data_IF_808567694560
#
_entry.id   IF_808567694560
#
_cell.length_a   1.000
_cell.length_b   1.000
_cell.length_c   1.000
_cell.angle_alpha   90.00
_cell.angle_beta   90.00
_cell.angle_gamma   90.00
#
_symmetry.space_group_name_H-M   'P 1'
#
loop_
_entity.id
_entity.type
_entity.pdbx_description
1 polymer ?
#
# COMPACT_ATOMS: atom_id res chain seq x y z
N UNK A 1 66.14 -6.59 -8.04
CA UNK A 1 65.14 -7.33 -8.53
C UNK A 1 63.82 -6.31 -8.17
N UNK A 2 64.46 -5.06 -9.14
CA UNK A 2 63.60 -3.44 -9.06
C UNK A 2 62.33 -3.49 -9.50
N UNK A 3 62.89 -3.40 -11.09
CA UNK A 3 62.09 -3.16 -12.15
C UNK A 3 61.16 -3.60 -12.26
N UNK A 4 60.72 -4.87 -11.83
CA UNK A 4 59.30 -5.06 -12.30
C UNK A 4 58.05 -4.77 -11.21
N UNK A 5 58.54 -4.29 -10.43
CA UNK A 5 57.43 -3.39 -9.32
C UNK A 5 56.72 -2.05 -9.90
N UNK A 6 57.53 -1.34 -10.85
CA UNK A 6 57.67 0.17 -11.08
C UNK A 6 56.62 0.17 -12.56
N UNK A 7 56.31 -1.41 -13.51
CA UNK A 7 55.61 -1.23 -14.40
C UNK A 7 54.08 -1.43 -13.61
N UNK A 8 54.03 -2.46 -12.55
CA UNK A 8 52.69 -2.91 -12.29
C UNK A 8 52.09 -1.57 -11.60
N UNK A 9 53.16 -0.96 -10.70
CA UNK A 9 52.57 0.47 -10.02
C UNK A 9 51.69 1.43 -11.30
N UNK A 10 52.34 1.77 -12.33
CA UNK A 10 51.72 2.73 -13.37
C UNK A 10 50.79 2.09 -13.76
N UNK A 11 50.79 1.03 -14.33
CA UNK A 11 49.19 0.27 -14.63
C UNK A 11 48.28 0.35 -13.92
N UNK A 12 48.25 -0.06 -12.51
CA UNK A 12 48.04 0.40 -11.31
C UNK A 12 46.83 1.80 -11.38
N UNK A 13 48.38 2.68 -11.61
CA UNK A 13 47.88 4.04 -11.36
C UNK A 13 47.21 4.67 -12.39
N UNK A 14 47.13 4.05 -13.68
CA UNK A 14 46.36 4.23 -15.22
C UNK A 14 44.97 4.01 -14.78
N UNK A 15 44.76 2.28 -14.20
CA UNK A 15 43.19 1.74 -14.13
C UNK A 15 42.70 2.15 -12.86
N UNK A 16 42.97 2.34 -12.05
CA UNK A 16 42.42 2.90 -10.65
C UNK A 16 42.12 3.99 -10.82
N UNK A 17 41.89 4.84 -11.52
CA UNK A 17 40.88 6.15 -11.76
C UNK A 17 40.05 6.22 -12.52
N UNK A 18 39.86 5.02 -13.50
CA UNK A 18 39.21 4.51 -14.59
C UNK A 18 38.04 3.69 -13.91
N UNK A 19 38.56 3.02 -12.78
CA UNK A 19 37.56 1.79 -11.60
C UNK A 19 36.92 2.63 -10.66
N UNK A 20 37.90 3.25 -10.18
CA UNK A 20 36.98 4.49 -9.28
C UNK A 20 36.13 5.56 -9.62
N UNK A 21 36.07 5.87 -10.82
CA UNK A 21 35.21 6.53 -11.71
C UNK A 21 34.03 5.54 -11.74
N UNK A 22 34.09 4.31 -12.51
CA UNK A 22 32.84 3.88 -13.15
C UNK A 22 32.21 3.12 -11.67
N UNK A 23 33.54 2.11 -10.20
CA UNK A 23 32.48 2.33 -9.11
C UNK A 23 31.49 3.48 -8.59
N UNK A 24 32.04 4.68 -8.91
CA UNK A 24 31.35 5.90 -8.15
C UNK A 24 29.96 6.55 -9.03
N UNK A 25 29.85 5.89 -10.23
CA UNK A 25 29.02 5.76 -10.80
C UNK A 25 28.03 4.22 -10.64
N UNK A 26 28.28 3.29 -10.28
CA UNK A 26 27.84 2.15 -10.18
C UNK A 26 27.21 2.64 -8.64
N UNK A 27 27.59 3.46 -7.55
CA UNK A 27 27.01 3.31 -6.32
C UNK A 27 25.98 4.97 -6.10
N UNK A 28 26.23 5.90 -7.28
CA UNK A 28 25.03 6.68 -7.48
C UNK A 28 23.99 6.12 -8.22
N UNK A 29 23.98 5.20 -9.25
CA UNK A 29 23.41 4.22 -10.17
C UNK A 29 22.17 3.55 -9.19
N UNK A 30 22.72 2.56 -8.02
CA UNK A 30 22.49 1.92 -6.90
C UNK A 30 21.82 2.88 -5.98
N UNK A 31 22.07 3.60 -5.96
CA UNK A 31 21.09 4.54 -4.40
C UNK A 31 19.79 5.31 -5.20
N UNK A 32 19.71 5.33 -6.41
CA UNK A 32 18.78 6.20 -7.25
C UNK A 32 18.09 4.68 -7.46
N UNK A 33 18.45 3.52 -7.33
CA UNK A 33 17.65 2.18 -7.38
C UNK A 33 16.51 2.21 -6.49
N UNK A 34 17.48 2.06 -5.44
CA UNK A 34 17.14 1.91 -4.11
C UNK A 34 16.25 3.26 -3.71
N UNK A 35 16.58 4.58 -4.21
CA UNK A 35 15.22 5.37 -3.90
C UNK A 35 13.86 5.10 -4.80
N UNK A 36 14.13 4.67 -5.94
CA UNK A 36 13.14 4.15 -6.61
C UNK A 36 12.04 2.95 -5.70
N UNK A 37 13.06 1.88 -5.51
CA UNK A 37 12.67 0.88 -4.97
C UNK A 37 11.77 1.29 -3.50
N UNK A 38 11.99 2.32 -2.71
CA UNK A 38 11.83 2.54 -1.32
C UNK A 38 10.17 3.67 -1.81
N UNK A 39 10.30 4.32 -3.05
CA UNK A 39 9.18 5.19 -3.38
C UNK A 39 8.17 4.01 -4.01
N UNK A 40 8.24 3.49 -4.45
CA UNK A 40 7.35 2.06 -4.89
C UNK A 40 7.20 1.19 -3.79
N UNK A 41 7.91 0.56 -3.31
CA UNK A 41 7.22 -0.07 -1.67
C UNK A 41 6.19 0.78 -1.32
N UNK A 42 6.30 2.06 -0.56
CA UNK A 42 5.44 3.14 0.28
C UNK A 42 4.25 3.24 -0.48
N UNK A 43 4.47 3.47 -1.94
CA UNK A 43 3.26 4.01 -2.71
C UNK A 43 2.07 2.36 -2.88
N UNK A 44 2.95 1.25 -3.23
CA UNK A 44 2.23 -0.34 -3.14
C UNK A 44 1.55 -0.38 -1.75
N UNK A 45 2.07 -0.24 -0.33
CA UNK A 45 1.42 -0.20 0.73
C UNK A 45 0.58 0.57 1.32
N UNK A 46 0.68 1.75 0.91
CA UNK A 46 -0.44 3.17 0.97
C UNK A 46 -1.44 2.70 0.06
N UNK A 47 -1.39 1.84 -1.56
CA UNK A 47 -2.69 1.31 -1.87
C UNK A 47 -2.96 0.43 -1.49
N UNK A 48 -2.39 -1.08 -1.04
CA UNK A 48 -2.74 -1.97 -0.04
C UNK A 48 -3.25 -1.50 1.30
N UNK A 49 -3.15 -0.82 2.18
CA UNK A 49 -4.00 -0.16 3.01
C UNK A 49 -4.81 0.29 2.51
N UNK A 50 -4.93 1.51 1.82
CA UNK A 50 -6.42 1.93 1.19
C UNK A 50 -7.81 0.85 0.69
N UNK A 51 -6.91 -0.06 -0.21
CA UNK A 51 -7.67 -1.39 -0.86
C UNK A 51 -8.52 -2.22 0.73
N UNK A 52 -7.22 -2.54 1.44
CA UNK A 52 -7.89 -3.72 2.56
C UNK A 52 -8.97 -2.48 3.16
N UNK A 53 -8.70 -1.68 4.02
CA UNK A 53 -9.81 -0.88 4.54
C UNK A 53 -10.85 -0.55 3.45
N UNK A 54 -10.84 -0.36 1.99
CA UNK A 54 -12.09 -0.50 1.60
C UNK A 54 -12.82 -1.80 1.23
N UNK A 55 -12.42 -2.54 1.25
CA UNK A 55 -12.35 -4.46 1.58
C UNK A 55 -12.90 -4.80 2.85
N UNK A 56 -12.62 -4.25 3.97
CA UNK A 56 -13.01 -4.40 5.16
C UNK A 56 -14.29 -3.87 5.30
N UNK A 57 -14.71 -2.44 4.87
CA UNK A 57 -15.56 -1.67 4.96
C UNK A 57 -17.07 -2.12 4.12
N UNK A 58 -16.46 -2.52 2.55
CA UNK A 58 -17.54 -3.34 2.12
C UNK A 58 -18.02 -4.67 2.54
N UNK A 59 -17.25 -5.45 3.51
CA UNK A 59 -17.88 -6.65 4.10
C UNK A 59 -18.70 -6.55 5.35
N UNK A 60 -18.24 -5.49 5.67
CA UNK A 60 -19.35 -5.12 7.15
C UNK A 60 -20.37 -4.31 6.59
N UNK A 61 -20.51 -3.58 5.33
CA UNK A 61 -22.13 -3.05 4.68
C UNK A 61 -22.66 -4.37 4.21
N UNK A 62 -21.81 -5.46 3.47
CA UNK A 62 -22.45 -6.95 3.09
C UNK A 62 -23.00 -7.07 4.63
N UNK A 63 -22.08 -7.68 5.24
CA UNK A 63 -23.29 -8.19 6.94
C UNK A 63 -24.47 -7.75 7.55
N UNK A 64 -24.69 -5.76 7.02
CA UNK A 64 -25.59 -5.33 7.77
C UNK A 64 -26.51 -5.49 6.77
N UNK A 65 -26.46 -5.43 4.99
CA UNK A 65 -28.13 -6.04 4.66
C UNK A 65 -27.99 -7.23 4.73
N UNK A 66 -27.87 -8.69 5.27
CA UNK A 66 -28.01 -9.78 5.00
C UNK A 66 -28.82 -9.56 6.66
N UNK A 67 -27.93 -8.97 7.39
CA UNK A 67 -28.56 -8.55 9.13
C UNK A 67 -30.13 -8.20 8.76
N UNK A 68 -30.34 -7.07 8.14
CA UNK A 68 -31.33 -6.35 7.90
C UNK A 68 -32.00 -7.10 6.46
N UNK A 69 -31.94 -7.50 5.82
CA UNK A 69 -32.89 -8.78 5.26
C UNK A 69 -33.56 -10.17 5.84
N UNK A 70 -32.65 -10.26 7.24
CA UNK A 70 -33.03 -11.31 8.37
C UNK A 70 -34.07 -10.62 8.54
N UNK A 71 -33.98 -9.32 9.73
CA UNK A 71 -34.74 -8.47 10.18
C UNK A 71 -35.90 -8.18 9.69
N UNK A 72 -35.76 -7.85 8.46
CA UNK A 72 -36.94 -7.25 7.32
C UNK A 72 -38.05 -8.69 7.45
N UNK A 73 -37.14 -9.98 7.03
CA UNK A 73 -38.33 -11.17 7.11
C UNK A 73 -38.76 -11.45 7.93
N UNK A 74 -38.23 -11.48 9.27
CA UNK A 74 -39.18 -11.97 10.45
C UNK A 74 -40.08 -10.72 11.21
N UNK A 75 -40.09 -9.01 10.73
CA UNK A 75 -41.04 -8.51 10.58
C UNK A 75 -42.32 -8.52 9.82
N UNK A 76 -43.25 -7.92 10.52
CA UNK A 76 -44.30 -7.34 9.54
C UNK A 76 -44.01 -6.13 8.44
N UNK A 77 -44.23 -6.29 7.16
CA UNK A 77 -44.19 -4.89 6.59
C UNK A 77 -44.64 -3.69 6.96
N UNK A 78 -45.54 -4.02 7.85
CA UNK A 78 -46.36 -1.97 8.49
C UNK A 78 -45.65 -2.11 9.82
N UNK A 79 -44.78 -2.80 10.34
CA UNK A 79 -43.97 -2.42 11.52
C UNK A 79 -42.51 -2.52 11.34
N UNK A 80 -42.33 -2.11 10.03
CA UNK A 80 -40.53 -2.01 9.91
C UNK A 80 -40.29 -0.41 10.09
N UNK A 81 -40.94 0.58 9.89
CA UNK A 81 -40.71 1.79 10.57
C UNK A 81 -40.94 2.12 12.19
N UNK A 82 -41.34 1.45 12.91
CA UNK A 82 -41.16 1.31 13.75
C UNK A 82 -40.50 0.15 14.98
N UNK A 83 -40.09 -0.47 14.04
CA UNK A 83 -39.21 -1.70 14.58
C UNK A 83 -37.30 -0.72 14.80
N UNK A 84 -37.40 -0.87 15.81
CA UNK A 84 -35.53 -0.42 16.14
C UNK A 84 -34.59 -0.98 16.07
N UNK A 85 -34.61 -2.26 15.44
CA UNK A 85 -33.75 -3.21 15.09
C UNK A 85 -33.29 -2.30 13.62
N UNK A 86 -34.39 -2.32 12.55
CA UNK A 86 -34.54 -2.45 11.73
C UNK A 86 -33.71 -1.11 11.17
N UNK A 87 -34.76 0.06 11.86
CA UNK A 87 -33.85 1.72 12.26
C UNK A 87 -32.43 1.83 12.60
N UNK A 88 -31.61 1.01 13.59
CA UNK A 88 -30.36 0.91 14.10
C UNK A 88 -29.91 0.30 12.16
N UNK A 89 -30.09 -0.92 11.93
CA UNK A 89 -29.03 -1.30 10.96
C UNK A 89 -29.15 -0.29 9.71
N UNK A 90 -30.34 0.77 9.37
CA UNK A 90 -30.54 1.48 8.57
C UNK A 90 -29.30 2.82 8.59
N UNK A 91 -29.13 3.19 9.88
CA UNK A 91 -28.76 4.07 10.57
C UNK A 91 -26.94 3.77 10.60
N UNK A 92 -26.64 2.45 10.67
CA UNK A 92 -25.55 1.64 10.37
C UNK A 92 -25.03 1.67 9.26
N UNK A 93 -25.71 1.32 8.25
CA UNK A 93 -25.54 1.23 6.90
C UNK A 93 -25.44 2.75 6.45
N UNK A 94 -26.26 4.13 6.52
CA UNK A 94 -26.36 5.11 6.51
C UNK A 94 -24.24 5.66 6.84
N UNK A 95 -23.69 5.66 8.09
CA UNK A 95 -22.74 6.08 8.61
C UNK A 95 -21.52 5.47 7.89
N UNK A 96 -21.95 3.91 7.47
CA UNK A 96 -20.42 3.11 6.76
C UNK A 96 -20.52 3.66 5.40
N UNK A 97 -21.79 3.95 4.80
CA UNK A 97 -21.32 4.61 3.29
C UNK A 97 -20.52 5.83 3.34
N UNK A 98 -20.91 6.61 4.29
CA UNK A 98 -20.25 8.09 4.65
C UNK A 98 -19.02 7.67 4.70
N UNK A 99 -18.55 6.79 5.44
CA UNK A 99 -17.15 6.24 5.92
C UNK A 99 -16.30 5.65 4.81
N UNK A 100 -17.07 4.76 3.64
CA UNK A 100 -16.38 4.46 2.37
C UNK A 100 -16.54 5.88 1.27
N UNK A 101 -17.42 6.89 1.46
CA UNK A 101 -17.06 7.86 0.31
C UNK A 101 -15.89 8.60 0.60
N UNK A 102 -15.27 8.73 2.42
CA UNK A 102 -14.61 9.74 2.99
C UNK A 102 -12.99 8.88 2.45
N UNK A 103 -13.05 7.66 2.28
CA UNK A 103 -11.72 6.96 1.63
C UNK A 103 -11.40 6.94 0.05
N UNK A 104 -10.77 8.36 -0.18
CA UNK A 104 -10.36 8.13 -1.63
C UNK A 104 -9.03 7.49 -1.99
#
# INVERSE_FOLDING_TARGET
MAKKNDGLKEMLDKIWPKTKKELEKGIVEAKKMLGKGEKYLKQVSERGVIKTKKLSLGLKKEKLYYDLGKALAKTQASEWPANRKISSLLGQIKNLDQQIRKIK
#
